data_IF_961103625590
#
_entry.id   IF_961103625590
#
_cell.length_a   1.000
_cell.length_b   1.000
_cell.length_c   1.000
_cell.angle_alpha   90.00
_cell.angle_beta   90.00
_cell.angle_gamma   90.00
#
_symmetry.space_group_name_H-M   'P 1'
#
loop_
_entity.id
_entity.type
_entity.pdbx_description
1 polymer ?
#
# COMPACT_ATOMS: atom_id res chain seq x y z
N UNK A 1 -12.48 2.45 61.48
CA UNK A 1 -12.52 1.77 60.14
C UNK A 1 -12.50 2.65 58.90
N UNK A 2 -11.39 3.02 57.96
CA UNK A 2 -11.89 4.35 57.00
C UNK A 2 -12.40 3.26 55.81
N UNK A 3 -13.27 3.40 55.45
CA UNK A 3 -14.08 3.07 54.26
C UNK A 3 -13.83 3.95 52.99
N UNK A 4 -12.85 3.24 51.76
CA UNK A 4 -12.69 4.20 51.08
C UNK A 4 -12.88 3.29 50.23
N UNK A 5 -13.87 3.92 49.21
CA UNK A 5 -14.29 3.39 48.14
C UNK A 5 -13.37 3.20 47.05
N UNK A 6 -13.05 2.68 46.08
CA UNK A 6 -12.38 1.86 45.05
C UNK A 6 -13.17 3.07 43.82
N UNK A 7 -12.19 3.77 43.08
CA UNK A 7 -13.06 4.27 42.07
C UNK A 7 -13.45 3.15 40.92
N UNK A 8 -14.56 3.54 40.39
CA UNK A 8 -15.20 2.97 39.61
C UNK A 8 -14.09 3.27 38.36
N UNK A 9 -14.83 2.17 37.77
CA UNK A 9 -14.06 1.98 35.90
C UNK A 9 -14.75 2.82 35.12
N UNK A 10 -14.54 3.72 34.27
CA UNK A 10 -15.24 4.56 33.43
C UNK A 10 -16.11 3.71 32.92
N UNK A 11 -17.44 4.28 32.99
CA UNK A 11 -18.38 3.37 31.79
C UNK A 11 -18.23 3.78 30.50
N UNK A 12 -17.46 4.77 30.15
CA UNK A 12 -17.68 5.05 28.84
C UNK A 12 -16.36 5.98 28.78
N UNK A 13 -16.13 5.84 27.03
CA UNK A 13 -14.39 6.78 26.84
C UNK A 13 -14.66 6.94 25.18
N UNK A 14 -14.16 8.12 25.21
CA UNK A 14 -13.17 8.64 23.66
C UNK A 14 -13.15 7.78 22.66
N UNK A 15 -13.28 7.15 21.59
CA UNK A 15 -12.72 6.28 20.44
C UNK A 15 -12.03 7.84 19.53
N UNK A 16 -10.35 7.42 19.58
CA UNK A 16 -9.75 8.65 19.28
C UNK A 16 -8.38 7.28 18.26
N UNK A 17 -8.28 7.95 17.09
CA UNK A 17 -7.69 7.32 16.08
C UNK A 17 -6.99 8.14 15.49
N UNK A 18 -5.35 7.96 14.51
CA UNK A 18 -4.83 8.54 13.45
C UNK A 18 -4.07 7.42 12.76
N UNK A 19 -4.27 7.80 11.46
CA UNK A 19 -3.30 6.93 10.57
C UNK A 19 -1.85 7.48 10.21
N UNK A 20 -0.89 6.49 10.04
CA UNK A 20 0.79 6.43 9.78
C UNK A 20 0.83 6.39 8.34
N UNK A 21 1.02 6.97 7.26
CA UNK A 21 1.67 6.60 6.25
C UNK A 21 3.20 7.32 6.02
N UNK A 22 3.40 7.27 6.81
CA UNK A 22 5.31 7.46 6.69
C UNK A 22 5.91 6.47 6.07
N UNK A 23 5.41 5.29 5.70
CA UNK A 23 6.22 3.86 4.77
C UNK A 23 5.20 3.90 3.39
N UNK A 24 4.49 4.66 3.26
CA UNK A 24 3.41 4.90 2.34
C UNK A 24 4.28 6.24 1.20
N UNK A 25 4.37 7.48 1.87
CA UNK A 25 4.47 8.79 1.40
C UNK A 25 5.90 9.40 1.71
N UNK A 26 6.68 9.67 0.54
CA UNK A 26 7.76 9.85 1.26
C UNK A 26 7.48 11.26 2.10
N UNK A 27 8.89 11.97 2.43
CA UNK A 27 8.58 12.72 2.98
C UNK A 27 8.82 14.14 2.18
N UNK A 28 9.29 14.04 1.29
CA UNK A 28 10.06 15.16 0.21
C UNK A 28 7.98 15.61 -0.62
N UNK A 29 7.07 14.66 -0.18
CA UNK A 29 5.83 15.05 -0.38
C UNK A 29 4.96 15.53 0.18
N UNK A 30 5.31 15.95 1.81
CA UNK A 30 5.07 16.19 2.35
C UNK A 30 5.04 17.96 2.98
N UNK A 31 5.88 18.52 2.06
CA UNK A 31 6.77 19.65 2.08
C UNK A 31 5.61 20.98 1.62
N UNK A 32 4.83 20.75 0.46
CA UNK A 32 3.98 21.17 0.06
C UNK A 32 2.44 21.12 0.23
N UNK A 33 2.22 20.26 1.32
CA UNK A 33 1.18 20.21 1.81
C UNK A 33 0.53 18.85 0.95
N UNK A 34 0.64 17.54 2.16
CA UNK A 34 0.08 16.45 1.20
C UNK A 34 -1.51 15.95 1.79
N UNK A 35 -2.62 16.46 0.88
CA UNK A 35 -4.07 16.70 1.22
C UNK A 35 -4.63 14.83 1.28
N UNK A 36 -5.48 14.65 2.12
CA UNK A 36 -6.45 13.02 2.47
C UNK A 36 -7.79 13.71 2.69
N UNK A 37 -8.56 12.99 2.37
CA UNK A 37 -10.02 13.02 2.67
C UNK A 37 -10.30 11.99 3.85
N UNK A 38 -11.03 12.26 4.75
CA UNK A 38 -12.05 11.20 5.78
C UNK A 38 -13.22 11.08 5.59
N UNK A 39 -13.70 9.56 5.61
CA UNK A 39 -14.99 9.52 5.04
C UNK A 39 -15.41 8.49 6.66
N UNK A 40 -16.38 9.16 7.16
CA UNK A 40 -16.90 8.63 8.62
C UNK A 40 -18.19 7.68 7.71
N UNK A 41 -18.27 6.39 7.44
CA UNK A 41 -19.29 5.80 6.90
C UNK A 41 -20.59 5.59 8.15
N UNK A 42 -20.07 5.96 9.67
CA UNK A 42 -21.16 5.56 10.65
C UNK A 42 -21.55 7.20 10.79
N UNK A 43 -20.95 8.34 10.86
CA UNK A 43 -21.52 9.55 10.62
C UNK A 43 -22.19 9.90 9.34
N UNK A 44 -21.93 9.45 8.59
CA UNK A 44 -22.17 10.06 6.88
C UNK A 44 -21.40 11.61 6.92
N UNK A 45 -20.39 11.70 7.80
CA UNK A 45 -19.42 12.85 6.94
C UNK A 45 -18.37 12.57 6.66
N UNK A 46 -17.68 13.66 6.11
CA UNK A 46 -16.81 13.80 5.00
C UNK A 46 -15.91 14.75 5.32
N UNK A 47 -14.58 15.11 5.57
CA UNK A 47 -13.49 16.26 5.43
C UNK A 47 -12.30 15.91 4.72
N UNK A 48 -11.73 17.33 4.62
CA UNK A 48 -10.25 17.19 4.15
C UNK A 48 -9.25 17.35 5.12
N UNK A 49 -8.53 17.16 5.29
CA UNK A 49 -7.10 17.45 6.01
C UNK A 49 -6.18 17.41 5.15
N UNK A 50 -4.93 17.82 5.69
CA UNK A 50 -3.22 17.70 5.60
C UNK A 50 -2.61 16.60 6.28
N UNK A 51 -1.67 15.65 6.02
CA UNK A 51 -0.32 14.59 6.43
C UNK A 51 0.33 16.05 7.30
N UNK A 52 0.46 15.37 8.43
CA UNK A 52 1.65 16.08 8.90
C UNK A 52 2.73 16.13 8.54
N UNK A 53 4.19 16.41 8.91
CA UNK A 53 5.74 16.55 8.79
C UNK A 53 5.87 14.89 8.87
N UNK A 54 5.56 14.17 9.47
CA UNK A 54 5.59 12.56 9.57
C UNK A 54 4.43 11.63 8.60
N UNK A 55 3.61 12.28 7.85
CA UNK A 55 2.89 11.67 6.85
C UNK A 55 1.94 10.91 7.88
N UNK A 56 0.96 11.58 9.10
CA UNK A 56 0.07 11.17 9.93
C UNK A 56 -1.00 12.16 9.63
N UNK A 57 -2.38 11.46 9.66
CA UNK A 57 -3.51 12.23 9.26
C UNK A 57 -3.66 12.99 10.93
N UNK A 58 -4.57 14.07 11.04
CA UNK A 58 -4.62 14.40 12.15
C UNK A 58 -5.70 13.85 12.94
N UNK A 59 -6.08 13.41 14.43
CA UNK A 59 -6.31 12.72 15.36
C UNK A 59 -8.07 12.67 15.20
N UNK A 60 -8.76 11.57 14.55
CA UNK A 60 -10.47 11.45 14.70
C UNK A 60 -10.26 10.98 15.99
N UNK A 61 -11.11 11.71 16.47
CA UNK A 61 -12.50 11.21 17.59
C UNK A 61 -13.82 11.01 17.46
N UNK A 62 -14.53 9.94 18.33
CA UNK A 62 -15.81 9.58 18.30
C UNK A 62 -15.79 9.32 19.66
N UNK A 63 -17.59 9.74 19.89
CA UNK A 63 -17.82 8.50 20.79
C UNK A 63 -18.00 7.26 21.00
N UNK A 64 -18.04 6.79 19.76
CA UNK A 64 -18.46 5.26 18.99
C UNK A 64 -17.70 4.78 18.27
N UNK A 65 -16.86 3.28 18.09
CA UNK A 65 -16.50 2.84 17.14
C UNK A 65 -16.90 3.14 15.18
N UNK A 66 -16.73 4.09 15.38
CA UNK A 66 -17.14 4.54 13.76
C UNK A 66 -16.23 3.77 12.94
N UNK A 67 -16.72 3.60 11.90
CA UNK A 67 -16.26 2.90 10.24
C UNK A 67 -15.38 4.21 9.99
N UNK A 68 -14.29 4.43 9.54
CA UNK A 68 -13.80 5.58 8.96
C UNK A 68 -12.34 5.18 7.93
N UNK A 69 -13.05 5.79 6.95
CA UNK A 69 -11.64 5.08 5.62
C UNK A 69 -11.29 7.06 5.29
N UNK A 70 -10.30 6.63 4.86
CA UNK A 70 -8.71 7.86 4.35
C UNK A 70 -8.41 7.23 3.07
N UNK A 71 -9.11 8.32 2.33
CA UNK A 71 -8.91 8.49 1.15
C UNK A 71 -7.43 9.52 0.48
N UNK A 72 -6.28 9.18 -0.06
CA UNK A 72 -5.00 10.12 -0.13
C UNK A 72 -5.27 10.59 -0.82
N UNK A 73 -5.21 11.93 -1.56
CA UNK A 73 -5.81 12.80 -2.51
C UNK A 73 -4.08 13.27 -3.02
N UNK A 74 -3.48 13.27 -2.91
CA UNK A 74 -1.99 13.81 -2.93
C UNK A 74 -1.89 15.20 -3.03
N UNK A 75 -0.64 15.95 -3.63
CA UNK A 75 -0.26 17.20 -3.51
C UNK A 75 -1.67 18.32 -3.83
N UNK A 76 -1.14 19.62 -2.87
CA UNK A 76 -2.14 20.85 -2.95
C UNK A 76 -2.46 21.13 -4.48
N UNK A 77 -3.42 22.04 -4.74
CA UNK A 77 -3.81 21.77 -6.33
C UNK A 77 -2.58 23.65 -6.81
N UNK A 78 -1.97 24.15 -5.70
CA UNK A 78 -1.46 25.10 -5.49
C UNK A 78 -0.06 24.74 -6.14
N UNK A 79 0.39 23.75 -6.06
CA UNK A 79 1.26 23.20 -6.89
C UNK A 79 0.93 23.14 -8.29
N UNK A 80 0.79 23.82 -9.33
CA UNK A 80 1.27 23.27 -10.70
C UNK A 80 2.17 22.38 -11.50
N UNK A 81 2.41 21.81 -10.50
CA UNK A 81 3.33 20.25 -11.12
C UNK A 81 2.60 19.50 -11.56
N UNK A 82 2.10 19.57 -12.87
CA UNK A 82 1.32 18.14 -13.73
C UNK A 82 2.29 17.36 -13.09
N UNK A 83 1.62 16.50 -13.36
CA UNK A 83 2.65 15.03 -12.71
C UNK A 83 3.22 15.10 -14.69
N UNK A 84 4.40 14.87 -14.52
CA UNK A 84 5.19 14.95 -16.12
C UNK A 84 5.31 13.46 -16.19
N UNK A 85 4.58 12.39 -16.99
CA UNK A 85 5.73 10.99 -17.41
C UNK A 85 7.00 11.67 -18.02
N UNK A 86 8.09 10.99 -17.62
CA UNK A 86 9.58 11.17 -17.98
C UNK A 86 9.81 9.94 -18.93
N UNK A 87 9.45 9.97 -19.59
CA UNK A 87 9.91 8.62 -21.21
C UNK A 87 11.64 8.24 -20.43
N UNK A 88 11.61 7.57 -20.01
CA UNK A 88 12.99 6.62 -19.55
C UNK A 88 13.37 6.36 -20.88
N UNK A 89 14.36 6.72 -21.63
CA UNK A 89 14.98 6.43 -22.69
C UNK A 89 16.21 5.14 -22.16
N UNK A 90 15.68 4.35 -22.04
CA UNK A 90 16.55 2.52 -22.04
C UNK A 90 17.49 3.40 -23.27
N UNK A 91 18.88 3.37 -23.11
CA UNK A 91 19.71 3.26 -23.84
C UNK A 91 20.27 1.81 -23.87
N UNK A 92 19.46 1.55 -24.98
CA UNK A 92 19.66 -0.14 -25.16
C UNK A 92 21.69 -0.07 -26.20
N UNK A 93 22.24 0.30 -25.03
CA UNK A 93 23.76 0.17 -25.08
C UNK A 93 24.62 0.38 -24.25
N UNK A 94 24.35 -1.21 -23.56
CA UNK A 94 25.11 -1.31 -22.43
C UNK A 94 24.70 -2.03 -21.15
N UNK A 95 24.55 -3.92 -21.84
CA UNK A 95 24.19 -4.95 -21.11
C UNK A 95 23.18 -5.71 -21.65
N UNK A 96 23.52 -6.74 -22.14
CA UNK A 96 23.15 -8.16 -22.92
C UNK A 96 21.64 -7.99 -23.53
N UNK A 97 21.36 -7.93 -24.88
CA UNK A 97 20.32 -8.12 -25.80
C UNK A 97 19.91 -9.52 -24.58
N UNK A 98 18.30 -9.50 -25.02
CA UNK A 98 17.78 -10.35 -24.86
C UNK A 98 16.24 -9.80 -25.00
N UNK A 99 15.87 -10.20 -26.02
CA UNK A 99 14.47 -9.51 -26.85
C UNK A 99 13.34 -10.74 -26.26
N UNK A 100 12.59 -10.10 -24.90
CA UNK A 100 11.87 -10.59 -24.41
C UNK A 100 10.24 -10.24 -25.28
N UNK A 101 10.18 -11.27 -26.49
CA UNK A 101 8.97 -10.95 -27.13
C UNK A 101 7.74 -10.97 -26.19
N UNK A 102 7.00 -10.27 -25.93
CA UNK A 102 5.90 -10.20 -25.09
C UNK A 102 4.65 -11.15 -26.18
N UNK A 103 3.99 -11.82 -25.45
CA UNK A 103 3.61 -13.34 -26.29
C UNK A 103 2.00 -12.45 -27.25
N UNK A 104 1.90 -12.30 -28.25
CA UNK A 104 1.29 -12.37 -29.37
C UNK A 104 1.01 -13.42 -29.75
N UNK A 105 0.00 -14.53 -29.72
CA UNK A 105 0.28 -15.56 -30.27
C UNK A 105 -0.09 -15.58 -32.02
N UNK A 106 0.29 -16.38 -32.94
CA UNK A 106 0.13 -16.56 -34.01
C UNK A 106 0.85 -17.61 -34.31
N UNK A 107 0.27 -19.11 -34.17
CA UNK A 107 0.36 -19.97 -34.79
C UNK A 107 0.93 -20.62 -36.38
N UNK A 108 2.53 -20.71 -36.39
CA UNK A 108 2.74 -21.03 -37.74
C UNK A 108 3.72 -22.10 -37.16
N UNK A 109 3.33 -23.55 -37.29
CA UNK A 109 4.81 -24.58 -36.69
C UNK A 109 5.13 -24.73 -37.96
N UNK A 110 6.85 -24.37 -38.26
CA UNK A 110 7.39 -25.45 -38.95
C UNK A 110 8.71 -26.18 -37.49
N UNK A 111 8.62 -27.45 -37.44
CA UNK A 111 9.87 -28.07 -36.82
C UNK A 111 11.46 -27.50 -37.19
N UNK A 112 12.40 -27.54 -36.07
CA UNK A 112 13.56 -28.10 -35.99
C UNK A 112 14.39 -27.84 -35.04
N UNK A 113 14.13 -28.78 -33.96
CA UNK A 113 15.67 -29.78 -33.45
C UNK A 113 15.80 -28.61 -32.77
N UNK A 114 16.09 -29.51 -31.01
CA UNK A 114 17.20 -28.98 -30.17
C UNK A 114 17.93 -28.30 -29.15
N UNK A 115 17.40 -27.66 -28.12
CA UNK A 115 17.91 -28.11 -27.05
C UNK A 115 17.27 -27.71 -25.72
N UNK A 116 16.77 -28.98 -24.81
CA UNK A 116 16.50 -29.29 -23.77
C UNK A 116 15.83 -28.81 -22.99
N UNK A 117 14.40 -28.17 -23.00
CA UNK A 117 14.14 -28.27 -21.50
C UNK A 117 14.14 -29.24 -20.47
N UNK A 118 15.09 -29.89 -19.69
CA UNK A 118 14.79 -30.51 -18.49
C UNK A 118 14.40 -29.61 -17.29
N UNK A 119 12.97 -29.01 -16.99
CA UNK A 119 12.65 -28.95 -15.88
C UNK A 119 11.99 -30.70 -15.91
N UNK A 120 12.38 -31.18 -14.69
CA UNK A 120 12.13 -32.12 -13.97
C UNK A 120 11.06 -31.85 -13.43
N UNK A 121 9.52 -32.43 -13.86
CA UNK A 121 8.26 -32.02 -13.54
C UNK A 121 8.38 -32.90 -12.02
N UNK A 122 9.23 -33.08 -11.52
CA UNK A 122 9.50 -34.67 -10.84
C UNK A 122 8.85 -34.11 -9.28
N UNK A 123 9.16 -33.29 -8.71
CA UNK A 123 8.62 -33.00 -7.17
C UNK A 123 8.01 -31.79 -6.78
N UNK A 124 6.93 -31.53 -7.21
CA UNK A 124 6.15 -30.29 -6.60
C UNK A 124 5.65 -30.90 -5.17
N UNK A 125 5.28 -32.66 -5.29
CA UNK A 125 4.53 -33.06 -4.56
C UNK A 125 5.37 -33.01 -3.23
N UNK A 126 6.88 -33.65 -2.88
CA UNK A 126 7.76 -32.92 -1.75
C UNK A 126 7.94 -32.12 -1.31
N UNK A 127 7.85 -30.84 -2.27
CA UNK A 127 7.65 -29.51 -1.86
C UNK A 127 6.50 -29.19 -1.05
N UNK A 128 5.51 -29.58 -1.55
CA UNK A 128 4.40 -29.02 -1.05
C UNK A 128 4.07 -29.87 0.65
N UNK A 129 4.70 -30.85 0.85
CA UNK A 129 4.22 -32.09 2.11
C UNK A 129 5.64 -31.27 2.96
N UNK A 130 6.85 -31.14 2.32
CA UNK A 130 7.93 -30.15 3.02
C UNK A 130 7.45 -28.59 3.77
N UNK A 131 6.31 -28.19 3.22
CA UNK A 131 5.44 -26.73 3.58
C UNK A 131 5.19 -26.97 4.99
N UNK A 132 6.01 -26.45 5.99
CA UNK A 132 5.81 -26.06 7.36
C UNK A 132 6.06 -27.15 8.24
N UNK A 133 6.81 -28.32 7.59
CA UNK A 133 7.59 -29.11 8.71
C UNK A 133 8.81 -28.13 9.29
N UNK A 134 8.24 -27.29 10.54
CA UNK A 134 10.02 -26.43 11.22
C UNK A 134 10.10 -27.53 12.02
N UNK A 135 11.80 -27.62 12.74
CA UNK A 135 12.54 -28.37 12.69
C UNK A 135 11.91 -27.68 14.78
#
# INVERSE_FOLDING_TARGET
TVNAQLPKMPESGIFSRRFDFSELVNADLLKDGFKYKVINHAKKTEYIGFLDQFARTGRIFSDNPDSVEILLLGKSDDSLDKLQLVEQVISEGQGHGSDEACCDGDDDHNHDNDSDEHIEDTDLQADFESFGLKD
#
